data_IF_623044773664
#
_entry.id   IF_623044773664
#
_cell.length_a   1.000
_cell.length_b   1.000
_cell.length_c   1.000
_cell.angle_alpha   90.00
_cell.angle_beta   90.00
_cell.angle_gamma   90.00
#
_symmetry.space_group_name_H-M   'P 1'
#
loop_
_entity.id
_entity.type
_entity.pdbx_description
1 polymer ?
#
# COMPACT_ATOMS: atom_id res chain seq x y z
N UNK A 1 -20.42 26.18 -33.54
CA UNK A 1 -19.15 26.43 -32.47
C UNK A 1 -17.95 25.39 -32.12
N UNK A 2 -16.85 25.74 -32.87
CA UNK A 2 -15.65 24.58 -32.37
C UNK A 2 -16.26 24.63 -31.34
N UNK A 3 -15.40 23.33 -30.37
CA UNK A 3 -15.57 23.41 -29.01
C UNK A 3 -13.96 23.64 -28.33
N UNK A 4 -13.35 24.46 -27.46
CA UNK A 4 -11.90 24.66 -27.11
C UNK A 4 -11.94 23.35 -26.93
N UNK A 5 -10.78 22.69 -26.88
CA UNK A 5 -10.03 22.17 -26.71
C UNK A 5 -8.87 22.15 -25.75
N UNK A 6 -9.54 21.81 -24.36
CA UNK A 6 -8.56 22.38 -22.87
C UNK A 6 -7.41 21.12 -23.92
N UNK A 7 -6.25 21.29 -24.06
CA UNK A 7 -5.11 20.68 -23.91
C UNK A 7 -4.76 20.73 -22.33
N UNK A 8 -4.33 19.58 -21.99
CA UNK A 8 -3.78 19.87 -20.50
C UNK A 8 -2.35 18.92 -20.31
N UNK A 9 -1.44 19.61 -20.19
CA UNK A 9 0.57 19.17 -20.24
C UNK A 9 0.15 18.50 -18.66
N UNK A 10 0.81 17.59 -18.86
CA UNK A 10 0.89 16.80 -17.21
C UNK A 10 2.45 17.63 -16.62
N UNK A 11 2.51 17.52 -15.53
CA UNK A 11 3.81 17.98 -15.11
C UNK A 11 3.89 16.30 -13.89
N UNK A 12 5.35 16.28 -14.57
CA UNK A 12 5.81 14.97 -14.19
C UNK A 12 6.81 13.98 -14.46
N UNK A 13 7.48 12.57 -14.27
CA UNK A 13 8.40 12.19 -15.05
C UNK A 13 8.20 11.99 -16.97
N UNK A 14 9.00 12.73 -17.51
CA UNK A 14 9.03 12.35 -19.14
C UNK A 14 7.82 11.44 -19.29
N UNK A 15 8.43 10.02 -18.96
CA UNK A 15 7.70 8.99 -19.24
C UNK A 15 6.24 8.74 -19.25
N UNK A 16 5.88 9.73 -18.28
CA UNK A 16 4.49 9.64 -18.09
C UNK A 16 3.73 11.09 -19.14
N UNK A 17 4.68 11.87 -19.44
CA UNK A 17 4.26 13.10 -20.69
C UNK A 17 4.24 12.21 -21.85
N UNK A 18 5.07 11.41 -22.28
CA UNK A 18 4.75 10.88 -23.33
C UNK A 18 3.89 9.87 -23.49
N UNK A 19 3.44 9.36 -22.70
CA UNK A 19 2.49 8.41 -22.87
C UNK A 19 0.94 8.46 -22.49
N UNK A 20 1.02 10.08 -22.42
CA UNK A 20 -0.18 10.96 -21.69
C UNK A 20 -1.04 11.05 -23.34
N UNK A 21 -2.23 10.79 -23.61
CA UNK A 21 -3.24 11.01 -24.58
C UNK A 21 -4.21 12.32 -24.08
N UNK A 22 -4.11 13.60 -24.86
CA UNK A 22 -4.63 14.38 -24.67
C UNK A 22 -6.38 14.16 -24.83
N UNK A 23 -6.72 13.24 -26.12
CA UNK A 23 -7.57 13.16 -26.44
C UNK A 23 -8.88 12.32 -25.48
N UNK A 24 -7.95 11.33 -24.28
CA UNK A 24 -8.66 10.74 -23.68
C UNK A 24 -9.35 10.98 -22.21
N UNK A 25 -10.35 10.79 -21.35
CA UNK A 25 -10.00 11.35 -20.05
C UNK A 25 -8.95 10.82 -18.93
N UNK A 26 -9.17 12.12 -17.83
CA UNK A 26 -8.07 11.32 -16.97
C UNK A 26 -8.43 9.66 -16.34
N UNK A 27 -9.19 9.57 -16.09
CA UNK A 27 -9.59 7.94 -15.89
C UNK A 27 -9.11 7.02 -17.09
N UNK A 28 -9.54 7.37 -18.37
CA UNK A 28 -9.13 6.36 -19.26
C UNK A 28 -7.13 6.11 -19.72
N UNK A 29 -6.68 7.48 -19.25
CA UNK A 29 -4.98 7.36 -19.17
C UNK A 29 -4.50 6.83 -18.61
N UNK A 30 -5.09 6.73 -16.83
CA UNK A 30 -4.35 6.04 -15.71
C UNK A 30 -4.89 4.63 -16.23
N UNK A 31 -6.10 4.46 -16.38
CA UNK A 31 -6.14 2.98 -16.88
C UNK A 31 -5.53 2.22 -17.62
N UNK A 32 -5.18 2.95 -19.08
CA UNK A 32 -4.36 2.35 -20.19
C UNK A 32 -2.99 2.46 -19.99
N UNK A 33 -2.40 3.39 -18.89
CA UNK A 33 -0.97 3.60 -18.43
C UNK A 33 -0.48 2.34 -17.21
N UNK A 34 -1.78 1.80 -16.90
CA UNK A 34 -1.71 0.60 -15.40
C UNK A 34 -1.83 1.02 -14.24
N UNK A 35 -2.41 2.25 -14.35
CA UNK A 35 -2.43 3.27 -12.96
C UNK A 35 -3.61 3.19 -12.04
N UNK A 36 -3.86 3.38 -10.69
CA UNK A 36 -5.13 3.58 -10.14
C UNK A 36 -5.41 5.32 -10.20
N UNK A 37 -6.54 5.50 -10.89
CA UNK A 37 -6.98 6.69 -10.94
C UNK A 37 -7.87 7.77 -9.23
N UNK A 38 -8.45 6.45 -8.40
CA UNK A 38 -8.41 6.82 -7.27
C UNK A 38 -8.50 5.91 -6.58
N UNK A 39 -8.36 5.91 -5.00
CA UNK A 39 -8.14 5.49 -3.68
C UNK A 39 -9.31 4.95 -3.25
N UNK A 40 -10.31 5.73 -3.41
CA UNK A 40 -11.30 5.47 -2.76
C UNK A 40 -12.01 3.81 -2.82
N UNK A 41 -12.07 2.95 -2.21
CA UNK A 41 -12.92 1.95 -2.83
C UNK A 41 -14.76 1.98 -3.06
N UNK A 42 -15.13 3.01 -2.23
CA UNK A 42 -16.36 3.48 -2.42
C UNK A 42 -16.34 4.36 -2.64
N UNK A 43 -15.74 5.08 -4.51
CA UNK A 43 -16.38 5.69 -5.06
C UNK A 43 -17.79 5.52 -5.82
N UNK A 44 -18.82 6.64 -5.40
CA UNK A 44 -19.96 6.63 -5.73
C UNK A 44 -20.03 7.00 -7.56
N UNK A 45 -20.73 6.17 -8.17
CA UNK A 45 -21.05 6.75 -9.14
C UNK A 45 -20.55 5.07 -10.34
N UNK A 46 -21.73 4.71 -11.51
CA UNK A 46 -21.03 4.00 -12.63
C UNK A 46 -19.90 4.06 -12.64
N UNK A 47 -18.73 3.16 -13.09
CA UNK A 47 -17.52 3.36 -13.97
C UNK A 47 -17.96 2.96 -15.16
N UNK A 48 -17.83 3.54 -16.29
CA UNK A 48 -17.95 3.47 -18.01
C UNK A 48 -17.55 2.12 -18.44
N UNK A 49 -18.29 1.33 -18.79
CA UNK A 49 -17.50 0.24 -19.43
C UNK A 49 -16.63 0.62 -20.35
N UNK A 50 -14.86 0.60 -20.53
CA UNK A 50 -14.62 0.36 -21.25
C UNK A 50 -14.92 -0.30 -22.60
N UNK A 51 -15.08 -0.13 -24.11
CA UNK A 51 -15.16 -1.02 -24.75
C UNK A 51 -14.19 -1.76 -24.88
N UNK A 52 -14.23 -2.92 -24.46
CA UNK A 52 -13.62 -3.72 -24.54
C UNK A 52 -13.94 -4.56 -26.42
N UNK A 53 -13.63 -4.37 -27.66
CA UNK A 53 -13.78 -4.96 -28.29
C UNK A 53 -13.79 -6.42 -28.43
N UNK A 54 -14.81 -7.01 -27.60
CA UNK A 54 -15.39 -8.32 -27.34
C UNK A 54 -15.92 -8.70 -28.91
N UNK A 55 -15.41 -9.70 -29.57
CA UNK A 55 -15.94 -10.38 -30.60
C UNK A 55 -17.32 -11.33 -29.96
N UNK A 56 -18.04 -10.58 -30.84
CA UNK A 56 -19.38 -10.89 -30.55
C UNK A 56 -19.64 -12.68 -30.46
N UNK A 57 -20.01 -13.16 -29.20
CA UNK A 57 -20.52 -14.06 -29.00
C UNK A 57 -22.36 -14.02 -28.13
N UNK A 58 -23.14 -14.47 -29.23
CA UNK A 58 -24.38 -14.11 -29.10
C UNK A 58 -24.74 -15.20 -27.98
N UNK A 59 -25.30 -14.50 -26.98
CA UNK A 59 -26.50 -15.19 -25.99
C UNK A 59 -27.88 -14.52 -25.68
N UNK A 60 -28.78 -15.61 -26.19
CA UNK A 60 -29.99 -15.25 -26.40
C UNK A 60 -30.79 -15.46 -24.86
N UNK A 61 -31.79 -14.93 -25.02
CA UNK A 61 -32.92 -15.31 -23.87
C UNK A 61 -32.56 -15.80 -22.22
N UNK A 62 -33.54 -14.77 -21.55
CA UNK A 62 -34.67 -15.61 -20.95
C UNK A 62 -35.10 -14.20 -19.77
N UNK A 63 -36.56 -14.20 -19.74
CA UNK A 63 -37.46 -13.42 -18.75
C UNK A 63 -38.28 -14.63 -18.65
N UNK A 64 -38.25 -14.26 -16.70
CA UNK A 64 -39.72 -14.71 -16.57
C UNK A 64 -39.44 -14.97 -15.17
N UNK A 65 -40.16 -13.77 -14.13
CA UNK A 65 -40.23 -14.22 -12.68
C UNK A 65 -40.83 -15.16 -12.12
N UNK A 66 -40.61 -16.02 -11.11
CA UNK A 66 -40.75 -16.67 -9.76
C UNK A 66 -40.22 -16.37 -9.01
N UNK A 67 -41.45 -16.00 -8.26
CA UNK A 67 -41.34 -15.68 -6.18
C UNK A 67 -41.50 -16.87 -5.63
N UNK A 68 -39.89 -17.50 -5.14
CA UNK A 68 -40.08 -18.25 -4.14
C UNK A 68 -39.50 -17.68 -2.78
N UNK A 69 -40.29 -18.07 -1.76
CA UNK A 69 -39.98 -17.22 -0.63
C UNK A 69 -38.80 -18.20 0.39
N UNK A 70 -37.90 -17.51 0.72
CA UNK A 70 -37.03 -17.43 1.69
C UNK A 70 -37.48 -18.11 3.08
N UNK A 71 -37.34 -19.41 3.22
CA UNK A 71 -37.61 -19.91 4.97
C UNK A 71 -36.68 -19.93 5.94
N UNK A 72 -35.68 -18.74 5.61
CA UNK A 72 -34.68 -18.46 6.94
C UNK A 72 -34.66 -16.73 6.60
N UNK A 73 -34.81 -16.28 7.99
CA UNK A 73 -34.61 -14.81 8.28
C UNK A 73 -32.88 -14.81 8.78
N UNK A 74 -32.62 -13.76 8.26
CA UNK A 74 -31.40 -13.23 8.40
C UNK A 74 -31.18 -12.65 9.83
N UNK A 75 -30.37 -12.94 10.92
CA UNK A 75 -29.67 -12.09 11.88
C UNK A 75 -30.22 -10.79 11.79
N UNK A 76 -30.84 -10.28 12.85
CA UNK A 76 -30.75 -8.78 12.93
C UNK A 76 -32.06 -8.55 12.74
N UNK A 77 -32.68 -9.55 11.61
CA UNK A 77 -34.04 -9.00 10.98
C UNK A 77 -35.03 -9.62 11.59
N UNK A 78 -36.40 -8.79 12.02
CA UNK A 78 -37.44 -10.00 12.36
C UNK A 78 -38.93 -9.96 11.52
N UNK A 79 -39.67 -10.81 11.28
CA UNK A 79 -40.63 -11.14 10.60
C UNK A 79 -42.17 -10.94 10.79
N UNK A 80 -42.39 -9.95 10.39
CA UNK A 80 -43.78 -9.26 10.89
C UNK A 80 -44.76 -9.96 10.09
N UNK A 81 -45.91 -10.97 11.17
CA UNK A 81 -47.16 -11.46 9.80
C UNK A 81 -48.11 -10.53 10.69
N UNK A 82 -48.86 -10.33 9.29
CA UNK A 82 -50.14 -9.69 9.74
C UNK A 82 -51.08 -10.35 8.85
N UNK A 83 -52.46 -10.00 9.55
CA UNK A 83 -53.78 -10.64 9.09
C UNK A 83 -54.31 -9.97 7.49
N UNK A 84 -55.33 -10.22 7.15
CA UNK A 84 -56.12 -9.55 5.97
C UNK A 84 -56.30 -8.43 6.18
N UNK A 85 -56.32 -7.95 7.52
CA UNK A 85 -57.05 -6.09 7.92
C UNK A 85 -55.76 -5.55 7.97
N UNK A 86 -54.87 -6.17 7.67
CA UNK A 86 -52.97 -5.38 8.14
C UNK A 86 -52.58 -5.16 9.71
N UNK A 87 -53.59 -5.92 10.16
CA UNK A 87 -53.17 -5.94 11.49
C UNK A 87 -52.31 -6.52 12.09
N UNK A 88 -51.10 -6.79 13.17
CA UNK A 88 -50.00 -7.32 13.46
C UNK A 88 -50.38 -8.18 14.71
N UNK A 89 -50.31 -9.66 13.87
CA UNK A 89 -50.63 -10.86 14.94
C UNK A 89 -49.49 -10.70 15.54
N UNK A 90 -48.43 -11.28 14.75
CA UNK A 90 -47.26 -11.80 15.67
C UNK A 90 -45.69 -11.25 14.81
N UNK A 91 -44.85 -11.20 15.75
CA UNK A 91 -43.68 -10.84 15.25
C UNK A 91 -42.13 -12.02 15.46
N UNK A 92 -41.85 -12.49 14.91
CA UNK A 92 -41.08 -13.87 15.20
C UNK A 92 -39.70 -13.13 14.98
N UNK A 93 -38.86 -13.21 16.53
CA UNK A 93 -37.40 -13.05 16.22
C UNK A 93 -36.76 -14.69 16.00
N UNK A 94 -35.02 -14.92 15.47
CA UNK A 94 -34.72 -16.03 16.06
C UNK A 94 -33.95 -15.61 17.83
N UNK A 95 -33.78 -16.76 18.60
CA UNK A 95 -33.35 -16.10 19.66
C UNK A 95 -31.38 -16.31 19.23
N UNK A 96 -31.07 -15.30 20.11
CA UNK A 96 -29.61 -14.31 20.10
C UNK A 96 -28.68 -15.57 20.60
N UNK A 97 -28.17 -16.08 20.32
CA UNK A 97 -26.54 -17.27 21.03
C UNK A 97 -25.63 -16.30 22.14
N UNK A 98 -25.93 -16.63 22.75
CA UNK A 98 -25.05 -15.94 24.22
C UNK A 98 -23.95 -15.10 23.59
N UNK A 99 -23.62 -13.51 24.22
CA UNK A 99 -22.35 -13.37 23.91
C UNK A 99 -20.99 -13.82 24.97
N UNK A 100 -20.47 -13.52 24.18
CA UNK A 100 -18.79 -14.22 25.08
C UNK A 100 -18.29 -13.17 26.26
N UNK A 101 -17.82 -14.15 27.05
CA UNK A 101 -17.86 -13.09 28.06
C UNK A 101 -16.73 -11.84 28.08
N UNK A 102 -16.80 -10.94 28.42
CA UNK A 102 -15.74 -9.54 28.42
C UNK A 102 -14.42 -10.39 29.12
N UNK A 103 -13.60 -10.03 28.26
CA UNK A 103 -12.26 -10.70 28.57
C UNK A 103 -11.40 -9.44 29.64
N UNK A 104 -10.74 -9.67 30.31
CA UNK A 104 -10.37 -8.95 31.70
C UNK A 104 -9.41 -7.53 31.27
N UNK A 105 -9.38 -6.76 31.05
CA UNK A 105 -8.53 -5.54 30.75
C UNK A 105 -7.23 -5.79 32.37
N UNK A 106 -6.25 -5.89 31.80
CA UNK A 106 -4.56 -6.27 32.39
C UNK A 106 -3.92 -6.77 31.49
N UNK A 107 -2.72 -5.13 31.02
CA UNK A 107 -2.01 -5.25 30.26
C UNK A 107 -1.57 -5.63 28.44
N UNK A 108 -2.29 -5.20 27.59
CA UNK A 108 -1.66 -5.58 26.58
C UNK A 108 -1.01 -4.33 25.90
N UNK A 109 0.23 -4.41 25.83
CA UNK A 109 1.77 -4.76 25.01
C UNK A 109 1.17 -4.40 23.77
N UNK A 110 0.52 -3.01 23.02
CA UNK A 110 0.00 -2.84 22.28
C UNK A 110 1.12 -3.22 21.02
N UNK A 111 1.08 -4.17 20.56
CA UNK A 111 2.01 -5.02 19.41
C UNK A 111 0.82 -4.71 18.33
N UNK A 112 1.44 -4.49 17.54
CA UNK A 112 0.44 -3.97 16.08
C UNK A 112 -0.48 -5.04 15.47
N UNK A 113 -1.52 -4.95 15.19
CA UNK A 113 -2.21 -5.98 14.61
C UNK A 113 -1.97 -6.50 13.67
N UNK A 114 -1.43 -7.64 13.82
CA UNK A 114 -1.20 -8.83 13.13
C UNK A 114 -2.42 -9.06 11.93
N UNK A 115 -2.73 -8.03 10.38
CA UNK A 115 -3.16 -8.28 9.65
C UNK A 115 -2.65 -8.94 8.60
N UNK A 116 -3.91 -10.10 8.77
CA UNK A 116 -4.05 -11.32 7.57
C UNK A 116 -3.37 -10.84 6.41
N UNK A 117 -2.00 -11.28 5.59
CA UNK A 117 -2.12 -11.39 4.16
C UNK A 117 -2.99 -11.02 3.32
N UNK A 118 -3.77 -12.30 3.41
CA UNK A 118 -5.32 -12.34 2.06
C UNK A 118 -6.16 -10.88 2.43
N UNK A 119 -5.90 -10.16 4.14
CA UNK A 119 -6.90 -9.08 4.22
C UNK A 119 -6.34 -7.77 3.53
N UNK A 120 -4.74 -8.12 3.72
CA UNK A 120 -3.65 -6.75 3.02
C UNK A 120 -3.87 -6.85 1.68
N UNK A 121 -3.96 -8.20 0.64
CA UNK A 121 -4.05 -8.07 -0.45
C UNK A 121 -5.68 -7.76 -0.79
N UNK A 122 -6.81 -7.78 0.01
CA UNK A 122 -7.69 -7.96 -0.58
C UNK A 122 -7.80 -5.83 -0.51
N UNK A 123 -7.56 -5.32 0.04
CA UNK A 123 -7.34 -4.12 0.66
C UNK A 123 -6.42 -3.14 -0.41
N UNK A 124 -5.38 -3.65 -0.75
CA UNK A 124 -4.34 -3.33 -1.77
C UNK A 124 -4.89 -3.78 -3.24
N UNK A 125 -5.51 -4.75 -3.55
CA UNK A 125 -5.79 -4.99 -4.69
C UNK A 125 -7.24 -4.64 -5.02
N UNK A 126 -8.34 -4.30 -4.39
CA UNK A 126 -9.48 -3.46 -5.22
C UNK A 126 -9.55 -1.66 -4.92
N UNK A 127 -8.22 -1.37 -4.87
CA UNK A 127 -7.90 0.24 -5.16
C UNK A 127 -8.18 0.38 -6.44
N UNK A 128 -9.88 0.40 -6.92
CA UNK A 128 -9.75 0.66 -8.53
C UNK A 128 -10.44 0.36 -9.22
N UNK A 129 -11.58 -0.55 -8.65
CA UNK A 129 -13.04 -0.74 -8.91
C UNK A 129 -12.81 -1.95 -10.01
N UNK A 130 -13.65 -3.14 -9.60
CA UNK A 130 -13.75 -4.31 -10.47
C UNK A 130 -12.80 -5.35 -10.95
N UNK A 131 -12.65 -6.44 -11.13
CA UNK A 131 -11.92 -7.43 -11.51
C UNK A 131 -11.95 -7.33 -13.28
N UNK A 132 -13.21 -6.87 -13.65
CA UNK A 132 -13.19 -6.80 -14.95
C UNK A 132 -12.81 -5.33 -15.51
N UNK A 133 -12.22 -4.89 -15.16
CA UNK A 133 -11.82 -3.41 -15.34
C UNK A 133 -10.05 -3.60 -15.56
N UNK A 134 -9.65 -4.73 -15.05
CA UNK A 134 -8.01 -4.78 -15.10
C UNK A 134 -7.49 -5.06 -16.59
N UNK A 135 -6.50 -3.87 -16.60
CA UNK A 135 -5.82 -4.34 -18.00
C UNK A 135 -4.84 -5.09 -16.94
N UNK A 136 -4.06 -6.18 -18.33
CA UNK A 136 -2.95 -7.05 -18.08
C UNK A 136 -2.23 -6.34 -17.10
N UNK A 137 -2.02 -6.01 -16.39
CA UNK A 137 -1.81 -4.72 -15.37
C UNK A 137 -0.03 -4.90 -14.65
N UNK A 138 0.69 -6.08 -15.09
CA UNK A 138 1.71 -6.07 -14.29
C UNK A 138 2.75 -6.10 -15.68
N UNK A 139 2.00 -6.15 -16.58
CA UNK A 139 3.35 -5.66 -17.91
C UNK A 139 3.28 -4.36 -18.34
N UNK A 140 2.56 -3.27 -17.96
CA UNK A 140 3.11 -1.66 -18.84
C UNK A 140 4.44 -1.59 -18.58
N UNK A 141 5.06 -1.38 -19.67
CA UNK A 141 6.19 -0.80 -19.95
C UNK A 141 6.49 0.36 -19.10
N UNK A 142 5.70 0.97 -18.99
CA UNK A 142 5.41 2.55 -18.58
C UNK A 142 5.56 2.35 -16.74
N UNK A 143 4.93 1.50 -16.28
CA UNK A 143 4.79 1.23 -14.48
C UNK A 143 6.46 0.91 -14.33
N UNK A 144 6.89 -0.48 -14.88
CA UNK A 144 8.47 -0.71 -15.26
C UNK A 144 9.11 -0.02 -15.46
N UNK A 145 9.13 0.96 -15.75
CA UNK A 145 9.94 2.37 -15.89
C UNK A 145 9.56 3.08 -14.72
N UNK A 146 8.68 3.36 -14.16
CA UNK A 146 8.44 4.09 -12.86
C UNK A 146 8.76 3.57 -12.09
N UNK A 147 8.84 2.27 -12.32
CA UNK A 147 9.24 1.41 -10.76
C UNK A 147 11.03 1.68 -11.02
N UNK A 148 11.94 1.18 -12.17
CA UNK A 148 12.93 1.40 -11.66
C UNK A 148 13.49 2.74 -11.27
N UNK A 149 12.76 3.92 -11.97
CA UNK A 149 12.76 5.12 -11.01
C UNK A 149 12.49 5.53 -9.78
N UNK A 150 11.59 4.62 -9.42
CA UNK A 150 11.67 4.73 -7.96
C UNK A 150 12.08 3.88 -7.01
N UNK A 151 12.79 2.95 -7.35
CA UNK A 151 13.51 1.85 -6.96
C UNK A 151 14.71 2.39 -5.85
N UNK A 152 15.22 2.75 -4.94
CA UNK A 152 16.38 3.26 -4.28
C UNK A 152 17.21 2.29 -5.05
N UNK A 153 18.21 3.50 -5.60
CA UNK A 153 19.60 2.94 -6.36
C UNK A 153 20.63 2.40 -5.39
N UNK A 154 20.66 2.44 -4.15
CA UNK A 154 21.19 1.91 -2.52
C UNK A 154 20.43 0.85 -1.68
N UNK A 155 20.53 -0.48 -1.48
CA UNK A 155 20.22 -1.22 -0.64
C UNK A 155 20.40 -0.76 0.43
N UNK A 156 21.79 -0.29 1.22
CA UNK A 156 22.47 0.33 2.23
C UNK A 156 21.61 1.50 2.69
N UNK A 157 20.93 2.44 1.91
CA UNK A 157 20.23 3.56 2.22
C UNK A 157 19.95 3.35 3.27
N UNK A 158 20.28 4.15 4.51
CA UNK A 158 19.00 4.25 5.40
C UNK A 158 18.26 5.56 5.21
N UNK A 159 17.97 6.06 4.18
CA UNK A 159 17.05 7.37 4.34
C UNK A 159 16.69 7.26 2.51
N UNK A 160 15.03 7.05 2.54
CA UNK A 160 14.40 6.90 0.96
C UNK A 160 14.24 8.70 0.36
N UNK A 161 15.26 9.75 1.04
CA UNK A 161 15.63 10.62 0.35
C UNK A 161 16.27 10.68 -0.32
N UNK A 162 17.03 9.71 -1.07
CA UNK A 162 18.44 9.67 -1.63
C UNK A 162 18.30 10.03 -3.40
N UNK A 163 17.19 9.01 -3.22
CA UNK A 163 16.96 9.38 -4.77
C UNK A 163 16.30 10.62 -5.56
N UNK A 164 15.58 11.43 -4.80
CA UNK A 164 15.11 13.05 -4.89
C UNK A 164 15.75 13.85 -5.01
N UNK A 165 17.46 14.00 -4.22
CA UNK A 165 18.13 15.16 -4.04
C UNK A 165 19.18 15.06 -4.55
N UNK A 166 19.72 13.88 -5.20
CA UNK A 166 21.28 13.27 -5.76
C UNK A 166 21.89 13.33 -4.99
N UNK A 167 21.73 13.15 -3.67
CA UNK A 167 22.72 13.55 -2.12
C UNK A 167 23.23 11.79 -2.50
N UNK A 168 24.44 11.29 -2.66
CA UNK A 168 25.25 10.28 -2.25
C UNK A 168 24.83 10.16 -0.74
N UNK A 169 25.28 8.27 -0.84
CA UNK A 169 25.53 7.95 0.49
C UNK A 169 25.98 9.27 2.00
N UNK A 170 25.72 9.51 2.54
CA UNK A 170 26.41 10.20 3.72
C UNK A 170 27.58 9.57 4.31
N UNK A 171 28.91 10.10 4.08
CA UNK A 171 30.00 9.73 4.49
C UNK A 171 30.13 10.14 5.65
N UNK A 172 31.04 9.78 6.78
CA UNK A 172 31.29 10.39 8.12
C UNK A 172 32.49 11.39 7.37
N UNK A 173 32.65 12.30 8.43
CA UNK A 173 33.27 13.85 8.43
C UNK A 173 34.79 12.86 7.94
N UNK A 174 36.15 13.37 7.48
CA UNK A 174 37.25 13.31 7.59
C UNK A 174 37.66 13.13 9.15
N UNK A 175 37.47 13.86 9.79
CA UNK A 175 37.74 13.94 11.05
C UNK A 175 37.53 12.36 12.23
N UNK A 176 35.67 12.56 11.78
CA UNK A 176 35.61 10.74 12.46
C UNK A 176 35.96 9.72 11.45
N UNK A 177 36.33 9.72 10.28
CA UNK A 177 37.30 8.72 10.15
C UNK A 177 38.57 8.59 10.61
N UNK A 178 39.39 9.29 10.73
CA UNK A 178 40.49 9.44 11.57
C UNK A 178 40.51 9.18 12.97
N UNK A 179 39.13 9.19 13.79
CA UNK A 179 38.97 8.74 14.96
C UNK A 179 38.53 7.63 15.05
N UNK A 180 37.61 7.14 14.11
CA UNK A 180 37.53 5.51 13.81
C UNK A 180 38.30 4.69 13.88
N UNK A 181 39.29 5.08 12.56
CA UNK A 181 40.22 3.99 12.37
C UNK A 181 41.50 4.00 13.80
N UNK A 182 41.84 4.57 14.13
CA UNK A 182 42.45 5.07 15.41
C UNK A 182 41.94 3.82 16.28
N UNK A 183 40.70 4.26 16.69
CA UNK A 183 39.53 2.85 17.57
C UNK A 183 39.76 1.46 17.33
N UNK A 184 39.75 1.56 15.70
CA UNK A 184 39.98 0.12 15.21
C UNK A 184 41.52 -0.27 14.88
N UNK A 185 42.29 0.41 14.41
CA UNK A 185 43.41 0.15 14.94
C UNK A 185 44.14 -0.42 15.72
N UNK A 186 43.68 -0.21 17.39
CA UNK A 186 43.72 -0.59 18.65
C UNK A 186 43.09 -1.76 19.09
N UNK A 187 41.71 -1.94 18.18
CA UNK A 187 41.05 -2.96 19.32
C UNK A 187 40.36 -3.75 18.33
N UNK A 188 40.40 -3.86 16.88
CA UNK A 188 40.48 -4.28 16.24
C UNK A 188 38.45 -4.04 15.29
N UNK A 189 38.24 -5.65 15.83
CA UNK A 189 36.08 -5.66 15.45
C UNK A 189 35.47 -5.50 17.14
N UNK A 190 36.51 -5.57 17.87
CA UNK A 190 35.79 -5.20 19.43
C UNK A 190 35.48 -3.83 19.98
N UNK A 191 33.99 -3.83 19.29
CA UNK A 191 33.46 -2.69 19.63
C UNK A 191 33.38 -2.66 21.15
N UNK A 192 32.81 -3.11 21.66
CA UNK A 192 32.86 -3.23 23.47
C UNK A 192 34.18 -2.69 23.95
N UNK A 193 35.14 -3.48 23.65
CA UNK A 193 36.78 -2.64 23.37
C UNK A 193 36.93 -1.12 23.56
N UNK A 194 36.35 -0.72 22.83
CA UNK A 194 36.36 0.60 21.56
C UNK A 194 36.01 1.57 23.04
N UNK A 195 34.80 1.12 23.12
CA UNK A 195 33.56 2.16 23.93
C UNK A 195 34.09 2.50 25.69
N UNK A 196 35.05 1.08 26.23
CA UNK A 196 35.64 1.56 27.18
C UNK A 196 36.88 1.95 27.27
N UNK A 197 37.16 2.09 26.24
CA UNK A 197 39.05 3.18 25.80
C UNK A 197 38.92 4.45 26.50
N UNK A 198 38.73 5.28 27.60
CA UNK A 198 38.92 6.65 28.10
C UNK A 198 39.72 6.98 27.46
N UNK A 199 40.61 6.32 26.70
CA UNK A 199 41.76 7.52 26.25
C UNK A 199 41.44 7.83 24.54
N UNK A 200 40.94 6.94 23.78
CA UNK A 200 40.51 6.68 22.37
C UNK A 200 39.50 7.31 22.52
N UNK A 201 38.19 7.35 23.42
CA UNK A 201 37.05 7.50 23.40
C UNK A 201 36.73 8.67 24.35
N UNK A 202 37.25 9.93 24.24
CA UNK A 202 37.15 11.12 25.27
C UNK A 202 35.72 11.49 25.10
N UNK A 203 34.72 11.28 23.95
CA UNK A 203 33.55 11.98 24.03
C UNK A 203 32.62 10.26 24.90
N UNK A 204 32.97 9.45 25.35
CA UNK A 204 32.50 8.40 26.12
C UNK A 204 31.13 7.49 25.15
N UNK A 205 31.19 7.88 23.76
CA UNK A 205 30.56 7.05 22.99
C UNK A 205 30.52 5.21 23.21
N UNK A 206 28.80 5.49 23.22
CA UNK A 206 28.12 4.05 23.60
C UNK A 206 28.36 3.30 22.55
N UNK A 207 28.96 1.52 22.88
CA UNK A 207 28.94 0.88 21.56
C UNK A 207 28.32 0.71 20.57
N UNK A 208 26.72 0.83 20.95
CA UNK A 208 25.72 1.21 19.36
C UNK A 208 26.21 2.18 18.80
N UNK A 209 26.18 3.66 19.19
CA UNK A 209 27.25 4.79 18.51
C UNK A 209 28.35 4.27 17.92
N UNK A 210 29.28 3.89 18.41
CA UNK A 210 30.41 3.22 17.55
C UNK A 210 29.44 2.12 16.46
N UNK A 211 29.25 1.37 16.59
CA UNK A 211 28.66 0.53 15.93
C UNK A 211 28.03 1.40 14.29
N UNK A 212 27.32 2.27 15.04
CA UNK A 212 26.49 2.50 13.66
C UNK A 212 27.39 3.78 12.87
N UNK A 213 28.36 4.03 13.53
CA UNK A 213 29.32 5.23 13.47
C UNK A 213 30.46 4.27 12.56
N UNK A 214 30.92 3.40 12.68
CA UNK A 214 31.83 2.39 12.00
C UNK A 214 30.93 2.22 10.57
N UNK A 215 30.10 1.17 10.87
CA UNK A 215 29.07 0.95 9.23
C UNK A 215 29.24 2.32 8.61
N UNK A 216 28.55 3.31 9.07
CA UNK A 216 28.87 4.89 8.30
C UNK A 216 30.10 5.28 7.48
N UNK A 217 30.77 4.67 8.32
CA UNK A 217 32.63 4.87 7.85
C UNK A 217 32.91 3.81 6.41
N UNK A 218 32.34 2.80 6.66
CA UNK A 218 32.53 2.06 5.90
C UNK A 218 34.02 0.60 6.21
N UNK A 219 33.89 1.02 8.08
CA UNK A 219 34.98 0.79 9.05
C UNK A 219 35.10 -0.67 9.90
N UNK A 220 33.47 -1.73 9.63
CA UNK A 220 33.28 -2.70 9.92
C UNK A 220 33.80 -3.83 9.22
N UNK A 221 34.45 -4.25 10.14
CA UNK A 221 35.67 -5.87 9.29
C UNK A 221 34.89 -6.56 9.14
N UNK A 222 33.32 -6.52 8.32
CA UNK A 222 32.49 -7.33 7.94
C UNK A 222 32.01 -6.86 6.35
N UNK A 223 32.95 -7.09 5.55
CA UNK A 223 32.84 -6.55 3.92
C UNK A 223 33.41 -7.66 3.70
#
# INVERSE_FOLDING_TARGET
MPRREQSFTIRGPKILQEAWDDTKTVRQNYIALGLIHTLNPSAAGGVEPLEVQERTEEIETASASKVEQPTQIRKGFGKIIRDEAGNVVRIEMPEEDEEPPAHNARDTEMTGPELESTVVGAWVTDLGGSEKSKPDSGDSEVVKALERISTPLNPNATTLCASLTNAGPRHASSGEMNYLSRLVEKHGTNVEGMARDRRLNPEQRTAGALRRALVKAGLDGRS
#
